data_IF_628491578852
#
_entry.id   IF_628491578852
#
_cell.length_a   1.000
_cell.length_b   1.000
_cell.length_c   1.000
_cell.angle_alpha   90.00
_cell.angle_beta   90.00
_cell.angle_gamma   90.00
#
_symmetry.space_group_name_H-M   'P 1'
#
loop_
_entity.id
_entity.type
_entity.pdbx_description
1 polymer ?
#
# COMPACT_ATOMS: atom_id res chain seq x y z
N UNK A 1 -0.50 3.55 17.39
CA UNK A 1 -1.26 4.29 16.32
C UNK A 1 -0.36 3.75 15.38
N UNK A 2 0.94 4.72 15.40
CA UNK A 2 1.70 4.00 14.19
C UNK A 2 2.24 2.98 14.07
N UNK A 3 2.53 1.68 14.48
CA UNK A 3 2.65 0.58 14.79
C UNK A 3 2.04 -0.36 13.66
N UNK A 4 0.59 0.50 13.76
CA UNK A 4 -0.48 -0.40 13.03
C UNK A 4 -0.51 0.52 11.59
N UNK A 5 -0.47 1.51 11.40
CA UNK A 5 -0.18 2.37 10.09
C UNK A 5 1.05 1.53 9.26
N UNK A 6 2.28 1.97 9.89
CA UNK A 6 3.75 1.25 9.64
C UNK A 6 3.55 -0.21 9.23
N UNK A 7 2.63 -1.02 9.73
CA UNK A 7 2.57 -2.80 9.33
C UNK A 7 1.41 -2.77 8.45
N UNK A 8 0.53 -2.06 8.26
CA UNK A 8 0.00 -2.18 6.56
C UNK A 8 0.34 -1.66 6.01
N UNK A 9 1.29 -0.82 5.71
CA UNK A 9 1.97 0.01 5.03
C UNK A 9 3.13 -1.01 4.47
N UNK A 10 3.53 -1.45 5.48
CA UNK A 10 4.65 -2.37 4.93
C UNK A 10 3.70 -3.89 4.01
N UNK A 11 2.78 -4.30 4.89
CA UNK A 11 1.97 -5.19 4.18
C UNK A 11 1.42 -4.83 2.76
N UNK A 12 0.71 -4.05 2.46
CA UNK A 12 0.55 -3.39 0.81
C UNK A 12 1.64 -3.54 0.19
N UNK A 13 2.72 -2.88 0.64
CA UNK A 13 4.27 -2.54 -0.40
C UNK A 13 4.45 -4.34 -0.52
N UNK A 14 4.15 -5.60 0.10
CA UNK A 14 4.55 -6.68 0.31
C UNK A 14 4.02 -7.81 -1.08
N UNK A 15 2.34 -7.09 -0.88
CA UNK A 15 1.22 -7.60 -1.66
C UNK A 15 1.47 -7.13 -3.24
N UNK A 16 2.02 -6.08 -3.14
CA UNK A 16 1.58 -5.34 -4.75
C UNK A 16 3.02 -5.57 -5.40
N UNK A 17 4.62 -5.57 -4.68
CA UNK A 17 4.98 -6.09 -5.01
C UNK A 17 5.77 -7.48 -5.20
N UNK A 18 4.95 -8.65 -4.63
CA UNK A 18 4.49 -9.55 -5.01
C UNK A 18 3.87 -9.98 -6.07
N UNK A 19 2.70 -9.48 -6.15
CA UNK A 19 1.46 -9.44 -7.42
C UNK A 19 2.46 -9.41 -8.67
N UNK A 20 3.50 -8.19 -8.73
CA UNK A 20 3.98 -7.17 -9.69
C UNK A 20 5.33 -8.66 -10.45
N UNK A 21 5.90 -9.05 -9.44
CA UNK A 21 6.96 -9.76 -9.56
C UNK A 21 5.59 -11.50 -9.96
N UNK A 22 4.91 -11.55 -9.76
CA UNK A 22 4.20 -13.36 -10.26
C UNK A 22 3.17 -12.75 -12.17
N UNK A 23 3.59 -11.42 -12.18
CA UNK A 23 3.34 -11.05 -13.25
C UNK A 23 2.13 -10.18 -13.31
N UNK A 24 1.33 -9.95 -12.38
CA UNK A 24 -0.11 -9.71 -12.34
C UNK A 24 -0.15 -7.91 -11.98
N UNK A 25 -1.27 -7.23 -12.88
CA UNK A 25 -1.04 -5.80 -12.38
C UNK A 25 -1.20 -5.52 -11.16
N UNK A 26 -0.75 -4.95 -10.43
CA UNK A 26 -0.72 -3.87 -9.12
C UNK A 26 -2.08 -2.93 -8.98
N UNK A 27 -2.59 -2.44 -9.96
CA UNK A 27 -3.76 -1.93 -9.71
C UNK A 27 -5.12 -2.26 -10.06
N UNK A 28 -5.18 -3.76 -10.24
CA UNK A 28 -5.98 -4.91 -10.67
C UNK A 28 -5.75 -5.36 -9.23
N UNK A 29 -5.09 -5.98 -8.70
CA UNK A 29 -4.97 -6.37 -7.48
C UNK A 29 -5.20 -5.54 -6.36
N UNK A 30 -4.96 -3.89 -6.56
CA UNK A 30 -5.60 -2.80 -5.65
C UNK A 30 -7.25 -3.49 -5.82
N UNK A 31 -7.65 -3.33 -6.64
CA UNK A 31 -8.98 -2.91 -6.99
C UNK A 31 -9.99 -4.18 -6.68
N UNK A 32 -9.15 -5.31 -6.46
CA UNK A 32 -9.48 -6.28 -6.07
C UNK A 32 -9.88 -6.71 -4.47
N UNK A 33 -8.73 -6.34 -4.29
CA UNK A 33 -8.84 -6.38 -2.68
C UNK A 33 -9.38 -5.38 -1.48
N UNK A 34 -10.00 -3.94 -2.86
CA UNK A 34 -10.60 -3.54 -2.16
C UNK A 34 -12.57 -3.95 -1.75
N UNK A 35 -12.42 -4.70 -2.12
CA UNK A 35 -13.69 -5.32 -1.94
C UNK A 35 -13.77 -6.30 -0.73
N UNK A 36 -12.77 -6.38 -0.11
CA UNK A 36 -13.05 -7.84 1.22
C UNK A 36 -11.88 -6.89 2.25
N UNK A 37 -11.82 -8.31 3.13
CA UNK A 37 -11.13 -7.67 4.58
C UNK A 37 -9.97 -6.82 4.61
N UNK A 38 -9.10 -6.67 3.57
CA UNK A 38 -7.67 -6.32 2.89
C UNK A 38 -8.23 -4.76 2.88
N UNK A 39 -9.45 -4.36 2.61
CA UNK A 39 -9.70 -3.48 2.46
C UNK A 39 -9.35 -2.29 4.08
N UNK A 40 -8.54 -1.07 3.60
CA UNK A 40 -7.86 -0.14 4.42
C UNK A 40 -7.63 1.40 4.22
N UNK A 41 -7.90 2.21 4.90
CA UNK A 41 -7.64 3.69 4.29
C UNK A 41 -6.04 3.37 3.67
N UNK A 42 -4.90 2.70 4.72
CA UNK A 42 -3.49 2.52 3.74
C UNK A 42 -3.32 1.88 2.56
N UNK A 43 -4.32 1.04 1.90
CA UNK A 43 -4.39 0.21 0.57
C UNK A 43 -4.65 1.44 0.07
N UNK A 44 -5.82 2.10 0.44
CA UNK A 44 -6.85 3.28 -0.47
C UNK A 44 -5.36 4.00 -1.04
N UNK A 45 -5.22 4.94 0.07
CA UNK A 45 -4.09 6.50 -0.27
C UNK A 45 -2.58 5.55 -0.71
N UNK A 46 -2.42 4.82 0.17
CA UNK A 46 -0.95 4.43 0.14
C UNK A 46 -0.56 3.37 -1.17
N UNK A 47 -1.40 2.70 -0.98
CA UNK A 47 -1.48 1.67 -2.30
C UNK A 47 -1.17 2.26 -3.79
N UNK A 48 -2.48 3.02 -3.71
CA UNK A 48 -2.50 4.28 -4.58
C UNK A 48 -1.22 4.57 -5.34
N UNK A 49 -0.63 5.51 -4.06
CA UNK A 49 0.58 6.19 -4.28
C UNK A 49 1.64 5.43 -4.83
N UNK A 50 1.89 3.98 -4.57
CA UNK A 50 3.13 3.37 -4.54
C UNK A 50 2.63 2.83 -6.10
N UNK A 51 1.80 2.51 -6.67
CA UNK A 51 1.02 2.20 -7.98
C UNK A 51 1.71 3.06 -8.62
N UNK A 52 1.32 4.78 -8.54
CA UNK A 52 1.61 5.95 -9.42
C UNK A 52 3.18 6.39 -9.03
N UNK A 53 3.81 5.14 -8.17
CA UNK A 53 5.45 6.08 -8.08
C UNK A 53 5.09 7.35 -7.69
N UNK A 54 4.33 8.24 -7.09
CA UNK A 54 4.16 9.40 -6.01
C UNK A 54 4.31 9.62 -4.51
N UNK A 55 5.91 9.36 -4.22
CA UNK A 55 6.25 9.32 -3.17
C UNK A 55 6.56 10.89 -2.36
N UNK A 56 5.98 12.03 -2.98
CA UNK A 56 6.20 13.06 -2.26
C UNK A 56 5.56 13.56 -0.87
N UNK A 57 6.40 13.59 -0.22
CA UNK A 57 6.14 13.58 1.30
C UNK A 57 5.00 14.10 1.97
N UNK A 58 3.79 13.74 2.33
CA UNK A 58 3.06 14.24 2.83
C UNK A 58 3.19 14.25 4.49
N UNK A 59 4.03 13.30 4.89
CA UNK A 59 4.80 12.96 6.34
C UNK A 59 5.73 12.40 6.12
N UNK A 60 7.31 12.71 6.64
CA UNK A 60 8.25 12.33 6.60
C UNK A 60 8.91 10.56 6.87
N UNK A 61 8.84 9.61 6.65
CA UNK A 61 9.71 8.31 7.50
C UNK A 61 10.23 8.51 8.87
N UNK A 62 11.29 9.46 8.57
CA UNK A 62 11.90 9.53 10.05
C UNK A 62 11.11 10.42 11.16
N UNK A 63 9.56 10.29 10.44
CA UNK A 63 8.66 11.14 11.68
C UNK A 63 7.77 9.85 11.90
N UNK A 64 8.23 9.05 11.70
CA UNK A 64 7.45 7.83 12.04
C UNK A 64 8.15 6.95 13.66
N UNK A 65 7.63 7.03 14.38
CA UNK A 65 8.01 6.14 15.44
C UNK A 65 6.91 5.41 16.08
#
# INVERSE_FOLDING_TARGET
NQVIVALTIEAVSEALVLAAKAGADPARVRQALMGGFASSRILEVHGERMIKRTFEPGFRIELHQ
#
